data_IF_288589043474
#
_entry.id   IF_288589043474
#
_cell.length_a   1.000
_cell.length_b   1.000
_cell.length_c   1.000
_cell.angle_alpha   90.00
_cell.angle_beta   90.00
_cell.angle_gamma   90.00
#
_symmetry.space_group_name_H-M   'P 1'
#
loop_
_entity.id
_entity.type
_entity.pdbx_description
1 polymer ?
#
# COMPACT_ATOMS: atom_id res chain seq x y z
N UNK A 1 -25.05 -2.74 47.00
CA UNK A 1 -25.40 -1.42 46.86
C UNK A 1 -24.15 -1.20 47.49
N UNK A 2 -22.82 -1.08 45.65
CA UNK A 2 -21.95 -0.64 45.77
C UNK A 2 -22.03 0.95 46.12
N UNK A 3 -20.60 0.92 47.13
CA UNK A 3 -20.64 2.46 47.03
C UNK A 3 -20.33 3.60 45.64
N UNK A 4 -20.71 4.52 45.56
CA UNK A 4 -20.51 5.63 44.41
C UNK A 4 -19.72 6.46 45.22
N UNK A 5 -18.24 6.20 44.45
CA UNK A 5 -17.49 7.24 45.26
C UNK A 5 -16.56 7.83 44.14
N UNK A 6 -16.33 9.53 44.17
CA UNK A 6 -16.00 10.24 42.90
C UNK A 6 -14.90 9.58 42.73
N UNK A 7 -13.87 9.30 43.09
CA UNK A 7 -12.94 8.80 42.18
C UNK A 7 -13.56 7.67 41.11
N UNK A 8 -14.05 6.71 41.69
CA UNK A 8 -14.25 6.27 40.12
C UNK A 8 -15.26 6.54 38.84
N UNK A 9 -15.89 8.02 39.41
CA UNK A 9 -16.43 8.41 37.96
C UNK A 9 -15.51 9.40 36.80
N UNK A 10 -14.03 9.53 37.48
CA UNK A 10 -12.91 10.19 37.38
C UNK A 10 -12.20 9.47 36.56
N UNK A 11 -12.06 7.82 37.12
CA UNK A 11 -11.49 6.97 36.50
C UNK A 11 -12.16 6.93 35.08
N UNK A 12 -13.22 6.23 35.23
CA UNK A 12 -14.16 5.72 33.69
C UNK A 12 -14.21 6.62 32.94
N UNK A 13 -14.22 7.81 33.06
CA UNK A 13 -14.58 9.07 32.27
C UNK A 13 -12.90 8.94 31.91
N UNK A 14 -11.87 8.85 32.09
CA UNK A 14 -10.24 9.12 31.53
C UNK A 14 -10.29 7.42 30.75
N UNK A 15 -11.14 6.33 31.01
CA UNK A 15 -10.85 5.20 30.20
C UNK A 15 -12.11 5.59 29.32
N UNK A 16 -12.96 6.11 29.04
CA UNK A 16 -13.58 6.43 28.58
C UNK A 16 -13.13 7.11 27.16
N UNK A 17 -12.24 8.89 27.71
CA UNK A 17 -11.39 9.51 26.63
C UNK A 17 -10.43 8.48 26.04
N UNK A 18 -9.48 7.55 26.97
CA UNK A 18 -8.12 7.10 26.14
C UNK A 18 -9.48 6.13 25.41
N UNK A 19 -9.95 5.36 25.18
CA UNK A 19 -10.60 4.62 24.53
C UNK A 19 -11.47 5.05 22.79
N UNK A 20 -11.52 6.94 23.52
CA UNK A 20 -12.51 7.72 22.35
C UNK A 20 -10.77 7.95 20.99
N UNK A 21 -9.92 8.03 21.86
CA UNK A 21 -8.49 8.33 21.17
C UNK A 21 -8.00 7.18 20.10
N UNK A 22 -7.81 5.77 21.13
CA UNK A 22 -7.67 4.77 19.92
C UNK A 22 -8.27 4.64 19.15
N UNK A 23 -9.62 4.67 19.47
CA UNK A 23 -10.64 4.60 18.03
C UNK A 23 -10.45 5.61 16.87
N UNK A 24 -10.37 6.78 17.07
CA UNK A 24 -9.69 7.97 16.11
C UNK A 24 -8.76 7.42 15.71
N UNK A 25 -7.55 6.94 16.70
CA UNK A 25 -6.44 6.80 15.70
C UNK A 25 -6.16 5.51 14.75
N UNK A 26 -7.13 4.79 15.28
CA UNK A 26 -7.43 3.26 14.22
C UNK A 26 -8.08 3.54 13.40
N UNK A 27 -8.97 4.43 12.75
CA UNK A 27 -9.61 5.23 11.69
C UNK A 27 -8.70 5.99 10.86
N UNK A 28 -8.21 6.91 11.61
CA UNK A 28 -7.01 7.70 10.80
C UNK A 28 -6.07 6.74 10.08
N UNK A 29 -5.38 5.54 10.86
CA UNK A 29 -4.74 4.62 10.43
C UNK A 29 -5.00 4.06 9.13
N UNK A 30 -6.86 3.49 9.26
CA UNK A 30 -7.01 2.75 8.02
C UNK A 30 -7.75 3.41 7.26
N UNK A 31 -7.99 4.75 7.26
CA UNK A 31 -8.29 5.80 6.08
C UNK A 31 -6.68 6.18 5.04
N UNK A 32 -5.93 6.27 5.86
CA UNK A 32 -4.46 6.30 5.22
C UNK A 32 -4.35 5.81 4.73
N UNK A 33 -4.40 3.86 4.77
CA UNK A 33 -3.93 2.98 4.43
C UNK A 33 -4.84 2.88 3.07
N UNK A 34 -5.91 3.34 3.27
CA UNK A 34 -7.35 3.06 2.10
C UNK A 34 -6.62 4.15 1.05
N UNK A 35 -5.99 5.75 1.47
CA UNK A 35 -5.68 6.74 0.36
C UNK A 35 -4.41 6.16 -0.45
N UNK A 36 -3.54 5.40 0.35
CA UNK A 36 -2.34 4.26 -0.22
C UNK A 36 -2.87 3.87 -1.26
N UNK A 37 -3.68 3.45 -1.27
CA UNK A 37 -4.10 1.88 -2.22
C UNK A 37 -5.00 2.92 -3.39
N UNK A 38 -5.63 3.70 -2.57
CA UNK A 38 -6.34 4.69 -4.19
C UNK A 38 -5.21 5.66 -4.88
N UNK A 39 -4.06 5.93 -4.29
CA UNK A 39 -2.94 6.75 -5.24
C UNK A 39 -2.17 5.50 -5.74
N UNK A 40 -2.06 4.58 -5.54
CA UNK A 40 -1.19 3.44 -6.35
C UNK A 40 -2.19 2.73 -7.48
N UNK A 41 -3.38 3.12 -7.15
CA UNK A 41 -4.70 2.90 -8.46
C UNK A 41 -4.35 3.94 -9.44
N UNK A 42 -4.13 5.06 -9.22
CA UNK A 42 -3.63 6.41 -9.92
C UNK A 42 -2.36 6.06 -10.53
N UNK A 43 -1.46 5.51 -10.21
CA UNK A 43 0.26 5.48 -10.30
C UNK A 43 0.03 4.40 -11.56
N UNK A 44 -0.82 3.53 -11.04
CA UNK A 44 -0.81 2.63 -12.52
C UNK A 44 -1.38 2.80 -13.35
N UNK A 45 -2.56 3.48 -13.44
CA UNK A 45 -3.31 3.82 -14.64
C UNK A 45 -2.38 4.84 -15.59
N UNK A 46 -1.74 5.42 -14.80
CA UNK A 46 -1.00 6.85 -15.46
C UNK A 46 0.25 5.80 -16.25
N UNK A 47 0.65 4.97 -15.64
CA UNK A 47 1.77 4.39 -15.98
C UNK A 47 1.45 3.29 -17.33
N UNK A 48 0.27 2.72 -17.20
CA UNK A 48 -0.08 2.12 -18.57
C UNK A 48 -0.95 2.75 -19.69
N UNK A 49 -1.60 3.95 -19.29
CA UNK A 49 -1.37 5.40 -20.12
C UNK A 49 -0.22 5.69 -20.66
N UNK A 50 1.16 5.97 -20.13
CA UNK A 50 2.36 6.55 -20.55
C UNK A 50 2.77 5.63 -21.44
N UNK A 51 2.94 4.16 -20.94
CA UNK A 51 3.64 3.12 -21.82
C UNK A 51 2.71 2.83 -23.21
N UNK A 52 1.31 2.67 -23.29
CA UNK A 52 0.28 2.88 -24.31
C UNK A 52 0.82 3.80 -25.23
N UNK A 53 0.81 5.02 -24.94
CA UNK A 53 1.14 6.02 -25.80
C UNK A 53 2.72 5.77 -26.57
N UNK A 54 3.57 5.61 -25.36
CA UNK A 54 5.27 4.72 -26.33
C UNK A 54 4.68 3.77 -26.87
N UNK A 55 4.19 2.97 -26.97
CA UNK A 55 3.28 2.05 -27.78
C UNK A 55 3.05 2.90 -29.29
N UNK A 56 1.98 3.07 -29.21
CA UNK A 56 1.52 3.75 -30.05
C UNK A 56 2.89 4.29 -30.91
N UNK A 57 3.57 5.54 -30.46
CA UNK A 57 4.27 5.97 -31.60
C UNK A 57 5.28 5.42 -31.93
N UNK A 58 5.89 4.67 -31.55
CA UNK A 58 6.44 3.33 -32.02
C UNK A 58 6.06 2.28 -33.10
N UNK A 59 5.05 2.11 -33.08
CA UNK A 59 4.41 1.88 -34.42
C UNK A 59 3.95 2.80 -35.03
N UNK A 60 3.62 4.11 -34.56
CA UNK A 60 3.58 4.85 -36.17
C UNK A 60 5.18 5.19 -36.88
N UNK A 61 5.80 5.93 -36.31
CA UNK A 61 7.23 5.93 -36.71
C UNK A 61 8.13 5.27 -37.08
N UNK A 62 7.81 3.75 -36.61
CA UNK A 62 8.47 2.82 -37.10
C UNK A 62 10.22 2.90 -36.00
N UNK A 63 10.68 3.68 -35.70
CA UNK A 63 11.58 4.21 -34.90
C UNK A 63 11.98 3.27 -33.43
N UNK A 64 12.49 2.17 -33.73
CA UNK A 64 12.93 1.44 -32.56
C UNK A 64 13.07 2.26 -30.87
N UNK A 65 14.27 3.21 -31.17
CA UNK A 65 15.07 4.32 -30.18
C UNK A 65 13.55 4.94 -29.45
N UNK A 66 12.17 4.95 -30.16
CA UNK A 66 10.90 5.58 -29.02
C UNK A 66 10.70 4.56 -28.14
N UNK A 67 10.90 2.92 -28.72
CA UNK A 67 10.46 1.92 -27.86
C UNK A 67 11.22 1.90 -26.48
N UNK A 68 12.70 2.41 -27.04
CA UNK A 68 13.89 2.08 -25.81
C UNK A 68 13.71 3.26 -25.00
N UNK A 69 13.33 4.30 -25.80
CA UNK A 69 13.10 5.78 -24.52
C UNK A 69 12.11 5.20 -23.85
N UNK A 70 10.72 4.86 -24.32
CA UNK A 70 9.19 4.30 -23.87
C UNK A 70 9.73 3.40 -22.23
N UNK A 71 11.00 2.23 -21.98
CA UNK A 71 10.68 2.07 -21.22
C UNK A 71 11.44 2.98 -20.01
N UNK A 72 11.62 3.80 -20.32
CA UNK A 72 11.91 4.97 -18.79
C UNK A 72 10.33 4.72 -18.14
N UNK A 73 9.52 5.07 -19.26
CA UNK A 73 8.23 5.50 -18.40
C UNK A 73 8.05 4.17 -17.61
N UNK A 74 7.77 3.19 -18.10
CA UNK A 74 7.33 2.04 -16.76
C UNK A 74 8.93 1.64 -15.41
N UNK A 75 9.43 2.13 -15.75
CA UNK A 75 10.84 2.11 -14.75
C UNK A 75 10.55 2.96 -13.25
N UNK A 76 10.38 4.71 -14.03
CA UNK A 76 9.90 5.60 -13.30
C UNK A 76 8.27 5.23 -11.92
N UNK A 77 7.38 4.61 -13.17
CA UNK A 77 6.35 4.11 -12.19
C UNK A 77 6.62 3.06 -11.30
N UNK A 78 7.53 2.21 -11.66
CA UNK A 78 7.97 1.05 -10.27
C UNK A 78 8.30 1.66 -9.70
N UNK A 79 9.46 2.36 -9.31
CA UNK A 79 9.94 2.95 -8.26
C UNK A 79 9.52 3.76 -7.38
N UNK A 80 7.98 4.41 -7.86
CA UNK A 80 7.06 5.59 -7.52
C UNK A 80 6.32 4.22 -6.63
N UNK A 81 5.55 3.58 -7.53
CA UNK A 81 4.71 2.45 -6.97
C UNK A 81 5.55 1.99 -5.90
N UNK A 82 7.02 1.55 -5.61
CA UNK A 82 7.61 0.80 -4.40
C UNK A 82 7.68 1.50 -3.10
N UNK A 83 8.15 3.44 -3.40
CA UNK A 83 7.93 4.06 -2.41
C UNK A 83 6.76 3.73 -1.52
N UNK A 84 5.29 4.32 -2.56
CA UNK A 84 4.03 4.29 -1.99
C UNK A 84 3.69 3.40 -1.14
N UNK A 85 4.09 2.03 -2.02
CA UNK A 85 4.09 0.81 -1.10
C UNK A 85 4.91 0.48 0.09
N UNK A 86 5.92 0.84 0.17
CA UNK A 86 7.03 1.05 1.13
C UNK A 86 6.16 1.54 2.45
N UNK A 87 5.75 3.29 2.07
CA UNK A 87 5.20 3.90 2.96
C UNK A 87 3.65 3.06 3.59
N UNK A 88 2.94 2.71 2.95
CA UNK A 88 1.78 2.27 3.37
C UNK A 88 2.11 1.24 4.38
N UNK A 89 3.14 0.43 4.08
CA UNK A 89 3.39 -0.26 5.38
C UNK A 89 4.01 -0.16 6.38
N UNK A 90 4.58 1.21 6.23
CA UNK A 90 4.80 1.60 7.78
C UNK A 90 3.93 1.56 8.70
N UNK A 91 2.50 1.69 8.04
CA UNK A 91 1.30 1.77 9.26
C UNK A 91 0.69 0.41 9.49
N UNK A 92 1.08 -0.50 8.59
CA UNK A 92 0.31 -1.95 9.35
C UNK A 92 1.26 -2.49 10.44
N UNK A 93 2.02 -2.48 10.71
CA UNK A 93 2.25 -2.95 12.60
C UNK A 93 1.32 -2.20 13.53
N UNK A 94 1.31 -0.64 13.07
CA UNK A 94 0.19 0.02 14.19
C UNK A 94 -1.08 -0.19 13.82
N UNK A 95 -1.72 -0.36 12.86
CA UNK A 95 -3.13 -1.00 12.39
C UNK A 95 -3.12 -2.12 13.51
N UNK A 96 -2.25 -2.97 12.99
CA UNK A 96 -2.47 -4.53 14.12
C UNK A 96 -1.84 -4.39 15.68
N UNK A 97 -1.37 -3.47 15.97
CA UNK A 97 -1.48 -3.25 17.51
C UNK A 97 -2.80 -2.93 17.86
N UNK A 98 -3.24 -1.37 17.37
CA UNK A 98 -4.57 -1.20 17.85
C UNK A 98 -5.56 -2.01 17.56
N UNK A 99 -5.80 -3.23 16.44
CA UNK A 99 -6.79 -3.93 17.04
C UNK A 99 -6.61 -5.00 17.80
N UNK A 100 -5.58 -5.44 18.04
CA UNK A 100 -5.46 -6.04 18.98
C UNK A 100 -5.48 -5.86 20.43
N UNK A 101 -5.16 -4.50 21.03
CA UNK A 101 -5.62 -3.50 22.15
C UNK A 101 -7.53 -3.52 21.98
N UNK A 102 -7.79 -2.94 21.16
CA UNK A 102 -9.52 -2.94 20.60
C UNK A 102 -10.42 -3.91 20.97
N UNK A 103 -9.19 -5.58 20.82
CA UNK A 103 -10.43 -6.59 20.80
C UNK A 103 -9.58 -7.65 21.97
N UNK A 104 -8.67 -7.29 22.30
CA UNK A 104 -8.10 -7.83 23.52
C UNK A 104 -8.46 -7.54 25.12
N UNK A 105 -8.23 -6.08 24.96
CA UNK A 105 -8.02 -5.34 26.11
C UNK A 105 -9.86 -4.42 26.24
N UNK A 106 -10.42 -4.09 25.43
CA UNK A 106 -11.61 -3.48 25.49
C UNK A 106 -13.13 -4.38 24.82
N UNK A 107 -12.56 -5.59 24.62
CA UNK A 107 -13.72 -7.05 24.20
C UNK A 107 -14.75 -6.37 22.91
N UNK A 108 -13.72 -5.33 22.17
CA UNK A 108 -14.63 -4.98 20.56
C UNK A 108 -14.67 -5.83 20.05
N UNK A 109 -15.17 -6.36 19.00
CA UNK A 109 -15.86 -7.51 17.73
C UNK A 109 -15.80 -6.62 16.78
N UNK A 110 -15.96 -4.97 16.63
CA UNK A 110 -16.14 -4.54 15.01
C UNK A 110 -14.46 -4.29 14.65
N UNK A 111 -13.69 -3.62 15.06
CA UNK A 111 -12.20 -3.54 14.49
C UNK A 111 -11.70 -4.12 14.47
N UNK A 112 -11.57 -5.19 13.79
CA UNK A 112 -10.90 -6.52 13.12
C UNK A 112 -10.70 -6.37 11.91
N UNK A 113 -10.68 -5.46 10.77
CA UNK A 113 -10.81 -5.34 9.55
C UNK A 113 -9.39 -5.73 8.99
N UNK A 114 -8.05 -5.03 9.51
CA UNK A 114 -6.98 -5.39 8.70
C UNK A 114 -6.53 -7.05 9.19
N UNK A 115 -6.77 -7.07 10.49
CA UNK A 115 -6.69 -8.55 11.25
C UNK A 115 -7.46 -9.27 10.73
N UNK A 116 -8.27 -9.77 9.91
CA UNK A 116 -9.53 -10.91 9.53
C UNK A 116 -8.51 -10.73 8.00
N UNK A 117 -8.93 -9.35 7.16
CA UNK A 117 -8.04 -9.41 6.00
C UNK A 117 -6.99 -10.20 5.71
N UNK A 118 -5.98 -10.03 6.59
CA UNK A 118 -4.60 -10.47 6.72
C UNK A 118 -4.82 -12.13 7.05
N UNK A 119 -5.80 -12.33 7.83
CA UNK A 119 -5.95 -13.48 7.93
C UNK A 119 -6.38 -14.30 7.04
N UNK A 120 -7.24 -14.21 6.43
CA UNK A 120 -7.96 -14.43 5.26
C UNK A 120 -6.92 -14.78 3.66
N UNK A 121 -5.86 -13.82 3.59
CA UNK A 121 -5.25 -13.91 2.58
C UNK A 121 -3.95 -14.14 3.03
N UNK A 122 -3.68 -14.76 4.47
CA UNK A 122 -2.61 -15.64 5.25
C UNK A 122 -1.22 -14.86 4.36
N UNK A 123 -1.48 -13.50 5.33
CA UNK A 123 -0.65 -12.48 4.87
C UNK A 123 0.20 -12.18 6.33
N UNK A 124 1.46 -12.37 6.41
CA UNK A 124 2.00 -12.09 7.29
C UNK A 124 2.12 -10.98 8.34
N UNK A 125 1.33 -10.81 9.46
CA UNK A 125 1.06 -9.34 10.06
C UNK A 125 2.79 -9.32 10.75
N UNK A 126 3.19 -9.75 10.75
CA UNK A 126 5.32 -10.04 11.34
C UNK A 126 5.31 -8.50 10.54
N UNK A 127 6.20 -7.36 11.17
CA UNK A 127 6.50 -6.62 10.26
C UNK A 127 8.03 -6.76 10.06
N UNK A 128 8.25 -7.28 8.42
CA UNK A 128 9.30 -7.35 8.19
C UNK A 128 9.84 -6.49 8.13
N UNK A 129 10.76 -5.98 8.83
CA UNK A 129 11.70 -4.46 8.29
C UNK A 129 12.69 -5.04 6.94
N UNK A 130 12.20 -5.42 6.22
CA UNK A 130 12.86 -5.51 4.93
C UNK A 130 13.08 -3.83 4.28
N UNK A 131 13.87 -3.17 4.65
CA UNK A 131 14.43 -1.61 3.80
C UNK A 131 13.49 -2.00 2.41
N UNK A 132 13.06 -0.45 2.17
CA UNK A 132 12.32 0.14 1.20
C UNK A 132 12.73 -0.77 -0.50
N UNK A 133 13.70 -1.19 -1.12
CA UNK A 133 14.24 -2.24 -1.72
C UNK A 133 13.17 -3.63 -1.86
N UNK A 134 13.07 -4.41 -1.04
CA UNK A 134 12.07 -5.44 -0.74
C UNK A 134 11.03 -5.25 -0.11
N UNK A 135 10.36 -4.31 0.12
CA UNK A 135 9.32 -4.34 0.92
C UNK A 135 9.05 -3.35 -0.46
N UNK A 136 9.30 -2.17 -0.71
CA UNK A 136 8.68 -1.54 -1.94
C UNK A 136 8.78 -1.99 -3.21
N UNK A 137 10.18 -1.88 -3.58
CA UNK A 137 10.93 -2.05 -5.35
C UNK A 137 10.09 -3.50 -5.75
N UNK A 138 10.95 -4.15 -4.84
CA UNK A 138 11.34 -5.72 -4.94
C UNK A 138 10.06 -6.97 -4.72
N UNK A 139 8.78 -6.10 -4.53
CA UNK A 139 7.45 -6.54 -4.24
C UNK A 139 7.03 -7.51 -5.15
N UNK A 140 7.21 -8.18 -5.35
CA UNK A 140 6.66 -9.61 -6.40
C UNK A 140 5.23 -8.84 -6.74
N UNK A 141 4.36 -8.10 -6.46
CA UNK A 141 3.73 -7.83 -6.96
C UNK A 141 3.21 -6.64 -8.44
N UNK A 142 4.57 -5.93 -8.00
CA UNK A 142 5.08 -4.72 -8.44
C UNK A 142 6.26 -5.30 -9.20
N UNK A 143 6.93 -6.02 -9.56
CA UNK A 143 7.80 -6.18 -9.84
C UNK A 143 7.68 -7.08 -11.43
N UNK A 144 7.16 -8.16 -11.07
CA UNK A 144 6.63 -8.43 -12.29
C UNK A 144 6.08 -7.99 -13.28
N UNK A 145 5.14 -7.02 -12.83
CA UNK A 145 4.48 -5.57 -14.05
C UNK A 145 5.19 -5.31 -15.22
N UNK A 146 6.45 -4.72 -14.24
CA UNK A 146 7.03 -3.81 -14.56
C UNK A 146 8.11 -4.33 -15.45
N UNK A 147 9.15 -5.40 -15.14
CA UNK A 147 9.84 -6.41 -15.49
C UNK A 147 9.31 -6.56 -16.82
N UNK A 148 7.67 -6.98 -17.33
CA UNK A 148 6.98 -7.45 -18.26
C UNK A 148 6.89 -6.51 -19.24
N UNK A 149 6.57 -5.71 -18.75
CA UNK A 149 6.31 -4.13 -19.33
C UNK A 149 7.28 -3.55 -20.29
N UNK A 150 8.62 -3.65 -19.58
CA UNK A 150 10.13 -3.43 -19.84
C UNK A 150 10.71 -4.21 -21.09
N UNK A 151 10.18 -5.62 -20.66
CA UNK A 151 10.91 -7.15 -21.83
C UNK A 151 10.12 -6.73 -22.71
N UNK A 152 8.49 -6.14 -22.86
CA UNK A 152 7.72 -5.87 -23.95
C UNK A 152 8.17 -5.11 -24.87
N UNK A 153 8.72 -3.56 -24.31
CA UNK A 153 8.88 -2.57 -25.23
C UNK A 153 10.48 -2.41 -25.64
N UNK A 154 11.54 -3.36 -24.75
CA UNK A 154 12.69 -4.02 -25.27
C UNK A 154 12.47 -5.45 -26.58
N UNK A 155 11.87 -5.68 -26.66
CA UNK A 155 11.22 -6.45 -27.45
C UNK A 155 10.93 -6.03 -29.29
N UNK A 156 9.77 -5.17 -28.64
CA UNK A 156 9.57 -4.45 -29.69
C UNK A 156 10.55 -3.18 -29.86
N UNK A 157 11.46 -2.29 -29.88
CA UNK A 157 12.78 -1.68 -29.94
C UNK A 157 13.43 -3.01 -30.86
N UNK A 158 14.10 -3.82 -30.57
CA UNK A 158 14.89 -4.63 -31.22
C UNK A 158 13.84 -5.17 -32.49
N UNK A 159 12.63 -5.21 -32.63
CA UNK A 159 12.11 -5.86 -33.91
C UNK A 159 12.18 -4.62 -34.73
N UNK A 160 11.69 -3.70 -34.33
CA UNK A 160 11.59 -1.97 -35.48
C UNK A 160 13.21 -1.54 -35.21
N UNK A 161 14.44 -2.00 -35.00
CA UNK A 161 15.42 -1.49 -35.50
C UNK A 161 15.98 -2.29 -36.67
N UNK A 162 15.07 -3.40 -36.96
CA UNK A 162 15.83 -4.32 -37.70
C UNK A 162 14.54 -4.06 -39.48
#
# INVERSE_FOLDING_TARGET
MSNFTPANREFESIAEFELTLLKEEYFFIQNTIEDYNRQIWVIKALGITGTGAAIALTLQEKQGLIALLGCAIPAFFWVLEGQWKHFQRGFYPRAAELERILVTEYNLRGPAIFGDWSRVFKRTNKPKRNGLLWDGILNPSVFISYVLEIGFLLMLSIVKLR
#
